data_IF_594471319248
#
_entry.id   IF_594471319248
#
_cell.length_a   1.000
_cell.length_b   1.000
_cell.length_c   1.000
_cell.angle_alpha   90.00
_cell.angle_beta   90.00
_cell.angle_gamma   90.00
#
_symmetry.space_group_name_H-M   'P 1'
#
loop_
_entity.id
_entity.type
_entity.pdbx_description
1 polymer ?
#
# COMPACT_ATOMS: atom_id res chain seq x y z
N UNK A 1 0.87 3.50 -17.03
CA UNK A 1 1.72 4.47 -16.91
C UNK A 1 0.71 5.45 -16.09
N UNK A 2 1.18 6.09 -14.98
CA UNK A 2 0.51 7.20 -13.92
C UNK A 2 -0.13 8.00 -15.27
N UNK A 3 -0.98 8.41 -15.01
CA UNK A 3 -2.30 8.98 -16.32
C UNK A 3 -2.29 10.43 -15.40
N UNK A 4 -1.55 11.62 -16.35
CA UNK A 4 -1.89 12.51 -15.86
C UNK A 4 -3.23 12.85 -16.18
N UNK A 5 -3.91 13.49 -14.94
CA UNK A 5 -5.72 13.93 -14.97
C UNK A 5 -5.34 15.81 -15.47
N UNK A 6 -6.23 16.09 -16.44
CA UNK A 6 -6.18 17.53 -16.64
C UNK A 6 -7.67 17.92 -15.66
N UNK A 7 -7.11 18.71 -14.60
CA UNK A 7 -8.49 19.38 -14.54
C UNK A 7 -8.03 21.21 -14.32
N UNK A 8 -9.29 21.70 -14.73
CA UNK A 8 -9.34 23.23 -15.44
C UNK A 8 -10.64 23.78 -14.45
N UNK A 9 -10.66 23.08 -13.16
CA UNK A 9 -11.81 23.89 -11.74
C UNK A 9 -10.55 24.18 -11.16
N UNK A 10 -11.16 25.97 -11.17
CA UNK A 10 -10.66 27.12 -10.36
C UNK A 10 -11.46 27.69 -9.03
N UNK A 11 -12.55 26.30 -8.65
CA UNK A 11 -12.71 26.71 -7.22
C UNK A 11 -12.02 26.09 -6.41
N UNK A 12 -12.32 26.59 -5.01
CA UNK A 12 -12.23 26.04 -3.86
C UNK A 12 -13.12 25.08 -3.49
N UNK A 13 -12.76 24.21 -2.15
CA UNK A 13 -13.52 23.46 -1.23
C UNK A 13 -12.93 23.01 0.10
N UNK A 14 -13.70 23.20 0.93
CA UNK A 14 -12.99 22.46 2.11
C UNK A 14 -12.52 21.20 2.31
N UNK A 15 -12.06 21.12 3.04
CA UNK A 15 -11.70 19.73 3.43
C UNK A 15 -13.44 18.76 3.80
N UNK A 16 -13.94 19.48 4.57
CA UNK A 16 -15.58 18.58 4.49
C UNK A 16 -16.32 18.88 3.89
N UNK A 17 -16.33 19.81 2.72
CA UNK A 17 -17.55 19.34 1.43
C UNK A 17 -16.76 18.76 0.69
N UNK A 18 -15.28 17.95 0.69
CA UNK A 18 -14.96 17.41 -0.40
C UNK A 18 -14.78 15.62 0.20
N UNK A 19 -14.95 15.56 1.47
CA UNK A 19 -15.37 14.25 2.17
C UNK A 19 -16.42 14.34 1.95
N UNK A 20 -18.19 15.03 1.97
CA UNK A 20 -19.15 14.85 2.37
C UNK A 20 -19.31 14.58 0.83
N UNK A 21 -18.87 14.78 -0.47
CA UNK A 21 -19.15 14.90 -1.81
C UNK A 21 -18.71 13.26 -2.19
N UNK A 22 -17.34 12.81 -1.49
CA UNK A 22 -16.87 11.99 -2.49
C UNK A 22 -17.40 10.90 -1.31
N UNK A 23 -18.05 10.79 -0.05
CA UNK A 23 -18.79 9.68 0.62
C UNK A 23 -20.15 9.78 -0.02
N UNK A 24 -20.77 10.05 -0.62
CA UNK A 24 -22.04 10.33 -1.26
C UNK A 24 -22.01 9.66 -2.42
N UNK A 25 -21.53 9.56 -3.23
CA UNK A 25 -21.06 8.73 -4.40
C UNK A 25 -20.06 7.45 -4.12
N UNK A 26 -19.20 7.80 -3.31
CA UNK A 26 -17.69 6.97 -3.10
C UNK A 26 -16.42 6.80 -4.49
N UNK A 27 -15.93 6.66 -3.89
CA UNK A 27 -14.22 6.39 -5.31
C UNK A 27 -14.47 5.01 -5.64
N UNK A 28 -15.30 4.98 -7.04
CA UNK A 28 -14.46 3.33 -7.56
C UNK A 28 -13.55 3.52 -8.72
N UNK A 29 -12.08 3.04 -8.91
CA UNK A 29 -11.50 3.03 -9.92
C UNK A 29 -11.47 2.62 -10.96
N UNK A 30 -12.47 1.93 -11.15
CA UNK A 30 -12.80 1.00 -12.07
C UNK A 30 -13.69 1.51 -12.88
N UNK A 31 -14.28 2.34 -12.66
CA UNK A 31 -15.56 3.54 -13.09
C UNK A 31 -14.31 4.81 -13.56
N UNK A 32 -14.56 5.15 -14.81
CA UNK A 32 -13.93 6.52 -15.33
C UNK A 32 -14.82 7.92 -14.18
N UNK A 33 -16.35 7.97 -14.65
CA UNK A 33 -16.79 9.06 -14.02
C UNK A 33 -16.64 9.14 -12.37
N UNK A 34 -16.38 8.19 -11.95
CA UNK A 34 -16.09 8.43 -10.34
C UNK A 34 -14.90 9.23 -10.47
N UNK A 35 -13.82 8.36 -10.88
CA UNK A 35 -12.44 9.06 -11.19
C UNK A 35 -12.40 10.44 -11.68
N UNK A 36 -13.15 10.87 -12.49
CA UNK A 36 -13.53 12.53 -12.72
C UNK A 36 -13.99 12.81 -11.91
N UNK A 37 -15.02 12.18 -10.99
CA UNK A 37 -15.59 13.24 -9.88
C UNK A 37 -14.74 13.08 -8.58
N UNK A 38 -13.85 12.07 -8.36
CA UNK A 38 -12.40 12.32 -7.33
C UNK A 38 -11.93 13.10 -7.86
N UNK A 39 -11.57 13.50 -8.82
CA UNK A 39 -10.31 14.07 -9.30
C UNK A 39 -10.48 15.83 -8.79
N UNK A 40 -12.05 15.70 -9.37
CA UNK A 40 -12.59 17.24 -9.53
C UNK A 40 -12.79 17.56 -7.87
N UNK A 41 -13.33 16.62 -6.84
CA UNK A 41 -13.18 17.04 -5.34
C UNK A 41 -11.84 16.81 -4.78
N UNK A 42 -10.93 16.38 -4.95
CA UNK A 42 -9.47 16.37 -4.57
C UNK A 42 -8.63 18.29 -5.56
N UNK A 43 -9.22 18.37 -6.56
CA UNK A 43 -9.08 19.70 -7.02
C UNK A 43 -9.04 20.72 -6.49
N UNK A 44 -10.54 20.47 -6.22
CA UNK A 44 -10.77 21.93 -5.72
C UNK A 44 -10.51 21.91 -4.21
N UNK A 45 -10.29 21.02 -3.19
CA UNK A 45 -9.64 21.09 -1.66
C UNK A 45 -8.05 21.28 -1.93
N UNK A 46 -7.19 20.90 -3.11
CA UNK A 46 -6.25 21.00 -3.51
C UNK A 46 -5.86 22.52 -3.91
N UNK A 47 -7.08 23.21 -3.99
CA UNK A 47 -7.16 25.06 -4.44
C UNK A 47 -7.11 25.70 -3.12
N UNK A 48 -7.98 25.26 -2.01
CA UNK A 48 -7.97 25.94 -0.63
C UNK A 48 -6.14 25.41 -0.28
N UNK A 49 -5.77 26.93 -0.11
CA UNK A 49 -4.15 27.26 0.53
C UNK A 49 -3.71 27.36 1.57
N UNK A 50 -4.88 27.45 2.40
CA UNK A 50 -5.09 27.48 3.82
C UNK A 50 -5.53 26.86 4.83
N UNK A 51 -6.48 25.88 4.18
CA UNK A 51 -6.85 24.61 5.10
C UNK A 51 -5.73 23.64 5.58
N UNK A 52 -4.42 23.22 5.22
CA UNK A 52 -3.82 21.98 5.53
C UNK A 52 -2.96 23.09 6.41
N UNK A 53 -2.34 24.11 6.49
CA UNK A 53 -1.78 25.29 7.51
C UNK A 53 -2.64 25.30 9.06
N UNK A 54 -4.12 25.44 8.35
CA UNK A 54 -4.85 25.70 9.75
C UNK A 54 -4.96 23.95 10.28
N UNK A 55 -5.22 23.26 9.61
CA UNK A 55 -5.70 21.62 10.43
C UNK A 55 -4.06 21.56 11.35
N UNK A 56 -3.15 21.74 10.78
CA UNK A 56 -1.89 21.78 11.20
C UNK A 56 -1.09 22.28 12.57
N UNK A 57 -1.51 23.74 12.70
CA UNK A 57 -1.90 24.27 13.88
C UNK A 57 -2.89 24.23 14.99
N UNK A 58 -4.25 23.72 14.11
CA UNK A 58 -5.38 23.15 15.37
C UNK A 58 -4.54 21.90 15.92
N UNK A 59 -3.91 20.76 14.77
CA UNK A 59 -3.19 19.89 15.58
C UNK A 59 -2.41 19.47 16.72
N UNK A 60 -1.53 20.39 16.43
CA UNK A 60 -0.27 21.10 17.33
C UNK A 60 -0.30 21.80 18.44
N UNK A 61 -1.81 22.42 18.41
CA UNK A 61 -2.54 23.30 19.92
C UNK A 61 -3.25 22.39 20.22
N UNK A 62 -3.74 21.49 19.79
CA UNK A 62 -4.54 19.98 20.73
C UNK A 62 -6.07 20.64 20.14
N UNK A 63 -6.22 21.48 19.44
CA UNK A 63 -7.46 21.80 19.15
C UNK A 63 -8.37 20.63 18.27
N UNK A 64 -7.64 19.82 17.23
CA UNK A 64 -8.20 19.34 16.50
C UNK A 64 -8.61 17.58 17.67
N UNK A 65 -9.57 16.88 16.75
CA UNK A 65 -9.17 15.74 17.81
C UNK A 65 -8.76 14.62 16.83
N UNK A 66 -7.94 14.30 17.90
CA UNK A 66 -6.48 12.80 17.16
C UNK A 66 -7.35 12.05 16.58
N UNK A 67 -7.21 11.47 15.32
CA UNK A 67 -8.29 10.49 14.74
C UNK A 67 -7.25 9.42 15.46
N UNK A 68 -8.33 8.70 16.22
CA UNK A 68 -7.64 7.74 17.36
C UNK A 68 -6.14 7.36 17.07
N UNK A 69 -5.32 7.89 17.69
CA UNK A 69 -3.78 8.15 17.24
C UNK A 69 -2.97 6.77 16.22
N UNK A 70 -3.70 5.71 16.35
CA UNK A 70 -3.25 4.43 15.89
C UNK A 70 -3.87 4.23 14.64
N UNK A 71 -4.80 4.57 14.05
CA UNK A 71 -5.16 4.75 12.81
C UNK A 71 -4.70 5.95 11.57
N UNK A 72 -4.22 7.15 12.29
CA UNK A 72 -4.04 8.08 11.33
C UNK A 72 -2.19 8.43 11.12
N UNK A 73 -1.66 7.05 11.69
CA UNK A 73 -0.07 6.51 12.11
C UNK A 73 -0.25 5.70 11.10
N UNK A 74 -0.93 4.56 10.95
CA UNK A 74 -0.98 3.27 10.73
C UNK A 74 -0.40 2.67 9.00
N UNK A 75 -0.75 3.52 8.21
CA UNK A 75 -0.88 3.45 6.96
C UNK A 75 -0.50 4.93 6.06
N UNK A 76 1.16 4.59 6.27
CA UNK A 76 1.69 5.51 4.77
C UNK A 76 3.13 6.48 4.83
N UNK A 77 3.90 5.72 6.49
CA UNK A 77 5.02 5.76 6.57
C UNK A 77 4.78 7.39 7.70
N UNK A 78 5.80 8.03 8.34
CA UNK A 78 6.09 8.87 9.38
C UNK A 78 5.52 10.05 8.63
N UNK A 79 5.75 10.20 7.04
CA UNK A 79 5.30 11.62 6.57
C UNK A 79 3.96 11.75 6.07
N UNK A 80 3.04 10.77 6.30
CA UNK A 80 2.02 10.91 6.00
C UNK A 80 0.75 11.21 7.43
N UNK A 81 0.10 12.23 6.92
CA UNK A 81 -1.30 12.50 7.76
C UNK A 81 -2.45 12.27 7.45
N UNK A 82 -3.42 11.74 7.78
CA UNK A 82 -4.71 11.27 7.47
C UNK A 82 -5.43 12.13 7.40
N UNK A 83 -6.11 12.92 6.78
CA UNK A 83 -7.17 13.91 6.83
C UNK A 83 -8.99 13.06 6.69
N UNK A 84 -8.72 12.51 6.01
CA UNK A 84 -9.73 11.67 5.72
C UNK A 84 -9.66 9.69 5.88
N UNK A 85 -10.00 9.16 7.12
CA UNK A 85 -10.57 8.21 7.49
C UNK A 85 -11.25 7.26 6.67
N UNK A 86 -10.82 5.76 6.31
CA UNK A 86 -11.89 5.30 5.75
C UNK A 86 -13.21 4.91 6.47
N UNK A 87 -14.41 5.44 5.62
CA UNK A 87 -15.39 5.48 5.87
C UNK A 87 -16.57 4.87 4.56
N UNK A 88 -17.80 5.82 4.73
CA UNK A 88 -18.36 5.53 3.48
C UNK A 88 -18.23 5.95 2.48
N UNK A 89 -17.82 5.45 1.25
CA UNK A 89 -17.30 5.61 -0.25
C UNK A 89 -16.34 5.00 -0.54
N UNK A 90 -16.01 4.47 0.34
CA UNK A 90 -14.22 3.72 0.29
C UNK A 90 -13.08 4.20 -0.18
N UNK A 91 -13.03 5.72 0.74
CA UNK A 91 -11.92 6.02 0.61
C UNK A 91 -11.31 6.49 1.59
N UNK A 92 -9.69 6.97 1.39
CA UNK A 92 -9.15 7.79 2.69
C UNK A 92 -8.82 8.90 1.59
N UNK A 93 -8.34 9.91 2.61
CA UNK A 93 -7.29 10.85 1.97
C UNK A 93 -6.37 11.14 3.02
N UNK A 94 -5.10 11.46 2.20
CA UNK A 94 -3.81 12.01 3.04
C UNK A 94 -3.00 12.81 2.82
N UNK A 95 -2.19 13.61 3.16
CA UNK A 95 -1.63 14.41 3.11
C UNK A 95 -0.23 13.95 3.04
N UNK A 96 1.02 13.92 2.19
CA UNK A 96 2.27 13.31 2.30
C UNK A 96 3.28 14.43 2.30
N UNK A 97 4.03 14.64 3.58
CA UNK A 97 5.23 15.92 3.54
C UNK A 97 6.45 15.24 2.67
N UNK A 98 6.97 16.32 2.15
CA UNK A 98 8.32 15.79 0.91
C UNK A 98 9.33 16.71 1.92
N UNK A 99 10.14 16.29 2.37
CA UNK A 99 11.50 17.07 2.70
C UNK A 99 12.41 16.72 1.50
N UNK A 100 13.47 17.96 1.56
CA UNK A 100 14.12 18.15 0.61
C UNK A 100 15.45 17.50 1.40
N UNK A 101 16.55 17.30 0.31
CA UNK A 101 17.80 16.47 0.73
C UNK A 101 18.60 17.12 2.01
N UNK A 102 18.00 18.52 2.28
CA UNK A 102 19.04 19.24 2.83
C UNK A 102 18.02 19.57 4.28
N UNK A 103 16.97 19.09 4.00
CA UNK A 103 16.00 18.94 5.52
C UNK A 103 16.94 18.10 6.80
N UNK A 104 17.11 19.01 7.97
CA UNK A 104 17.01 18.03 9.35
C UNK A 104 17.02 16.52 8.97
N UNK A 105 15.39 16.34 9.09
CA UNK A 105 15.08 15.47 9.19
C UNK A 105 15.61 14.24 7.99
N UNK A 106 15.39 14.93 6.67
CA UNK A 106 16.05 13.60 5.50
C UNK A 106 17.99 13.13 6.06
N UNK A 107 18.75 14.25 6.63
CA UNK A 107 19.89 14.00 6.74
C UNK A 107 19.77 12.91 7.89
N UNK A 108 18.94 13.27 9.08
CA UNK A 108 19.08 12.13 10.38
C UNK A 108 18.33 11.27 10.09
N UNK A 109 17.28 10.65 9.30
CA UNK A 109 16.72 9.71 9.21
C UNK A 109 16.79 8.81 8.10
N UNK A 110 17.79 9.33 6.80
CA UNK A 110 18.38 8.91 5.49
C UNK A 110 16.57 9.06 4.22
N UNK A 111 16.73 8.73 3.14
CA UNK A 111 16.46 8.33 1.88
C UNK A 111 15.16 7.59 2.23
N UNK A 112 15.41 6.53 2.77
CA UNK A 112 14.68 5.56 3.01
C UNK A 112 13.84 5.62 4.00
N UNK A 113 13.23 6.24 4.79
CA UNK A 113 12.39 6.66 6.27
C UNK A 113 11.14 7.50 5.28
N UNK A 114 11.62 8.25 4.35
CA UNK A 114 10.38 9.06 3.48
C UNK A 114 10.00 8.30 2.18
N UNK A 115 10.69 6.55 2.10
CA UNK A 115 10.65 5.98 0.36
C UNK A 115 11.14 6.61 -0.48
N UNK A 116 12.33 7.85 -0.31
CA UNK A 116 13.02 7.86 -1.63
C UNK A 116 13.95 6.99 -1.67
N UNK A 117 14.06 6.84 -3.38
CA UNK A 117 15.17 6.16 -4.11
C UNK A 117 14.16 4.46 -4.04
N UNK A 118 13.40 4.52 -4.07
CA UNK A 118 12.34 2.90 -3.79
C UNK A 118 11.43 3.07 -4.78
N UNK A 119 11.71 1.70 -5.58
CA UNK A 119 10.62 1.65 -7.15
C UNK A 119 9.54 0.68 -6.20
N UNK A 120 8.42 0.84 -6.47
CA UNK A 120 7.02 -0.07 -6.02
C UNK A 120 5.78 0.57 -6.50
N UNK A 121 4.77 -0.51 -6.87
CA UNK A 121 3.75 -0.47 -6.89
C UNK A 121 2.70 -0.55 -5.44
N UNK A 122 1.68 -0.35 -5.73
CA UNK A 122 0.56 -0.60 -4.69
C UNK A 122 -0.41 -1.98 -5.37
N UNK A 123 -1.10 -2.02 -3.74
CA UNK A 123 -2.76 -3.10 -3.72
C UNK A 123 -3.59 -2.28 -4.12
N UNK A 124 -3.65 -0.41 -4.17
CA UNK A 124 -4.79 0.32 -4.47
C UNK A 124 -4.71 1.04 -5.30
N UNK A 125 -5.88 1.87 -6.10
CA UNK A 125 -5.47 2.54 -7.06
C UNK A 125 -5.64 3.70 -6.35
N UNK A 126 -4.88 4.86 -6.57
CA UNK A 126 -4.79 6.13 -5.92
C UNK A 126 -4.97 7.37 -6.76
N UNK A 127 -5.36 8.42 -6.43
CA UNK A 127 -5.00 9.56 -7.23
C UNK A 127 -3.96 11.04 -6.57
N UNK A 128 -2.99 11.51 -6.85
CA UNK A 128 -2.25 12.57 -5.95
C UNK A 128 -2.09 13.54 -7.20
N UNK A 129 -1.93 15.12 -5.98
CA UNK A 129 -2.35 15.63 -6.51
C UNK A 129 -0.51 16.35 -5.66
N UNK A 130 -0.27 17.21 -6.66
CA UNK A 130 1.15 18.38 -5.88
C UNK A 130 -0.01 19.88 -5.09
N UNK A 131 0.58 20.14 -4.29
CA UNK A 131 -0.53 20.99 -2.86
C UNK A 131 0.58 21.93 -2.43
N UNK A 132 1.87 21.61 -2.07
CA UNK A 132 2.47 23.00 -1.44
C UNK A 132 4.23 22.39 -2.14
N UNK A 133 5.26 23.92 -2.40
CA UNK A 133 6.52 23.52 -2.68
C UNK A 133 6.97 22.85 -4.14
N UNK A 134 8.07 22.75 -4.56
CA UNK A 134 8.47 21.97 -6.04
C UNK A 134 7.94 20.96 -6.37
N UNK A 135 7.68 20.18 -5.29
CA UNK A 135 7.15 18.69 -5.65
C UNK A 135 8.33 17.91 -5.98
N UNK A 136 8.08 16.79 -5.72
CA UNK A 136 9.28 15.73 -5.93
C UNK A 136 8.52 15.17 -7.38
N UNK A 137 10.09 14.77 -8.13
CA UNK A 137 10.61 14.43 -8.52
C UNK A 137 10.34 12.41 -9.32
N UNK A 138 9.72 11.72 -10.24
CA UNK A 138 8.96 10.04 -10.17
C UNK A 138 9.59 9.97 -11.29
N UNK A 139 10.27 8.43 -11.41
CA UNK A 139 10.23 7.83 -12.09
C UNK A 139 8.99 6.78 -12.24
N UNK A 140 8.47 6.69 -13.40
CA UNK A 140 7.66 5.54 -13.52
C UNK A 140 7.76 4.80 -14.56
N UNK A 141 6.99 3.59 -14.14
CA UNK A 141 6.94 2.06 -14.66
C UNK A 141 6.00 1.62 -14.79
N UNK A 142 5.73 0.59 -15.19
CA UNK A 142 4.90 -0.04 -15.87
C UNK A 142 4.97 -1.87 -15.78
N UNK A 143 4.54 -2.49 -15.24
CA UNK A 143 4.24 -4.03 -15.47
C UNK A 143 3.05 -4.37 -15.29
N UNK A 144 2.90 -6.10 -15.44
CA UNK A 144 1.61 -6.37 -15.32
C UNK A 144 1.58 -7.45 -14.05
N UNK A 145 1.03 -6.85 -12.63
CA UNK A 145 1.00 -7.65 -11.55
C UNK A 145 0.02 -8.91 -12.04
N UNK A 146 -0.91 -9.38 -13.26
CA UNK A 146 -1.16 -10.68 -13.18
C UNK A 146 -0.69 -11.84 -13.42
N UNK A 147 0.40 -11.18 -14.22
CA UNK A 147 1.46 -12.17 -14.82
C UNK A 147 3.00 -12.98 -13.61
N UNK A 148 3.02 -12.27 -12.68
CA UNK A 148 3.86 -12.63 -11.60
C UNK A 148 3.08 -13.41 -10.66
N UNK A 149 4.10 -14.35 -9.90
CA UNK A 149 3.69 -14.95 -8.74
C UNK A 149 4.10 -14.15 -7.63
N UNK A 150 4.81 -13.31 -8.01
CA UNK A 150 4.83 -12.33 -6.48
C UNK A 150 6.09 -12.91 -5.74
N UNK A 151 7.09 -13.41 -6.10
CA UNK A 151 8.52 -14.00 -5.21
C UNK A 151 9.18 -13.38 -5.50
N UNK A 152 10.22 -12.72 -4.35
CA UNK A 152 11.29 -12.05 -3.87
C UNK A 152 12.16 -12.82 -5.23
N UNK A 153 13.23 -12.31 -6.25
CA UNK A 153 14.24 -12.76 -7.46
C UNK A 153 12.91 -12.95 -8.07
N UNK A 154 11.93 -13.24 -8.73
CA UNK A 154 11.17 -12.86 -9.79
C UNK A 154 11.41 -12.37 -10.91
N UNK A 155 11.21 -12.93 -12.12
CA UNK A 155 11.94 -11.66 -12.93
C UNK A 155 10.55 -10.99 -14.02
N UNK A 156 10.65 -9.55 -13.93
CA UNK A 156 9.44 -8.76 -14.19
C UNK A 156 9.82 -8.44 -15.58
N UNK A 157 8.63 -8.23 -16.75
CA UNK A 157 8.59 -7.53 -17.76
C UNK A 157 8.62 -6.20 -17.78
N UNK A 158 9.19 -4.96 -16.76
CA UNK A 158 8.71 -3.98 -16.33
C UNK A 158 9.10 -3.16 -17.78
N UNK A 159 8.28 -1.74 -17.59
CA UNK A 159 8.33 -0.90 -19.07
C UNK A 159 8.39 0.21 -18.38
N UNK A 160 9.75 1.03 -18.42
CA UNK A 160 10.61 2.35 -17.96
C UNK A 160 9.35 3.16 -19.00
N UNK A 161 8.82 4.16 -17.82
CA UNK A 161 8.26 4.99 -18.98
C UNK A 161 9.06 6.39 -18.59
N UNK A 162 8.44 7.84 -18.59
CA UNK A 162 8.75 8.66 -18.47
C UNK A 162 9.25 8.87 -17.20
N UNK A 163 9.89 10.30 -16.82
CA UNK A 163 10.24 11.12 -15.33
C UNK A 163 9.37 12.28 -15.49
N UNK A 164 8.56 12.59 -14.17
CA UNK A 164 7.60 13.56 -14.41
C UNK A 164 8.18 14.38 -12.65
N UNK A 165 7.32 15.64 -12.76
CA UNK A 165 7.73 16.23 -11.46
C UNK A 165 5.77 16.19 -10.89
N UNK A 166 5.68 15.99 -9.89
CA UNK A 166 4.64 16.17 -8.96
C UNK A 166 4.52 17.77 -8.50
N UNK A 167 4.40 18.66 -9.70
CA UNK A 167 4.24 20.24 -9.51
C UNK A 167 2.86 20.69 -8.67
N UNK A 168 3.14 21.58 -7.59
CA UNK A 168 1.82 22.28 -7.05
C UNK A 168 0.45 22.31 -8.22
N UNK A 169 0.00 22.15 -8.18
CA UNK A 169 -2.02 21.39 -8.97
C UNK A 169 -1.68 20.09 -9.87
N UNK A 170 -0.50 19.55 -10.31
CA UNK A 170 -0.57 18.38 -11.32
C UNK A 170 -0.95 17.49 -10.68
N UNK A 171 -1.92 16.53 -10.82
CA UNK A 171 -2.57 15.41 -10.66
C UNK A 171 -2.36 14.36 -10.81
N UNK A 172 -2.00 12.70 -10.76
CA UNK A 172 -1.82 11.67 -11.55
C UNK A 172 -2.55 10.34 -10.82
N UNK A 173 -2.95 9.92 -11.52
CA UNK A 173 -3.51 8.40 -11.36
C UNK A 173 -2.92 7.50 -10.94
N UNK A 174 -2.50 6.13 -10.15
CA UNK A 174 -1.79 5.32 -10.55
C UNK A 174 -3.10 3.93 -9.96
N UNK A 175 -2.50 2.84 -10.64
CA UNK A 175 -3.63 1.96 -10.95
C UNK A 175 -2.83 0.94 -9.66
N UNK A 176 -3.79 -0.09 -9.31
CA UNK A 176 -2.80 -1.12 -8.65
C UNK A 176 -2.02 -1.81 -9.59
N UNK A 177 -1.28 -2.98 -8.90
CA UNK A 177 -0.37 -3.71 -9.56
C UNK A 177 0.00 -3.79 -10.75
N UNK A 178 -0.27 -2.19 -11.51
CA UNK A 178 0.59 -1.98 -12.95
C UNK A 178 1.42 -1.20 -12.84
N UNK A 179 0.81 0.53 -12.22
CA UNK A 179 1.90 1.52 -12.41
C UNK A 179 2.60 1.42 -11.01
N UNK A 180 4.34 1.35 -11.39
CA UNK A 180 5.50 1.55 -10.34
C UNK A 180 6.04 3.25 -10.38
N UNK A 181 6.63 3.37 -8.85
CA UNK A 181 7.19 4.85 -8.77
C UNK A 181 8.31 4.74 -7.75
N UNK A 182 8.98 5.60 -8.46
CA UNK A 182 10.67 5.60 -7.38
C UNK A 182 10.32 7.51 -7.16
N UNK A 183 9.90 7.57 -6.62
CA UNK A 183 10.17 8.93 -5.78
C UNK A 183 11.77 9.52 -5.46
N UNK A 184 12.15 10.79 -5.71
CA UNK A 184 13.29 11.52 -5.60
C UNK A 184 13.08 12.45 -4.57
N UNK A 185 13.74 13.20 -3.60
CA UNK A 185 13.53 14.36 -3.04
C UNK A 185 13.35 15.26 -3.57
N UNK A 186 12.52 16.60 -3.24
CA UNK A 186 12.13 17.76 -3.56
C UNK A 186 13.22 18.24 -3.54
N UNK A 187 13.52 19.35 -4.13
CA UNK A 187 14.49 21.06 -3.72
C UNK A 187 14.32 21.57 -2.61
N UNK A 188 13.07 21.39 -2.28
CA UNK A 188 12.53 22.00 -0.77
C UNK A 188 11.54 21.32 -0.79
N UNK A 189 10.88 21.94 0.82
CA UNK A 189 9.96 21.12 1.47
C UNK A 189 8.76 21.47 0.65
N UNK A 190 7.92 20.02 0.35
CA UNK A 190 6.56 19.72 -0.42
C UNK A 190 5.50 19.11 0.24
N UNK A 191 4.25 19.56 -0.50
CA UNK A 191 3.44 18.42 0.23
C UNK A 191 2.31 17.82 -1.08
N UNK A 192 2.21 16.69 -1.14
CA UNK A 192 1.18 16.07 -2.22
C UNK A 192 -0.22 15.51 -1.34
N UNK A 193 -1.13 15.75 -1.43
CA UNK A 193 -2.27 15.35 -1.22
C UNK A 193 -2.99 13.99 -1.90
N UNK A 194 -3.34 12.93 -1.18
CA UNK A 194 -3.35 11.59 -1.88
C UNK A 194 -5.01 11.26 -1.73
N UNK A 195 -5.66 11.18 -2.59
CA UNK A 195 -6.87 10.16 -2.29
C UNK A 195 -6.82 8.83 -2.89
N UNK A 196 -7.55 8.08 -1.89
CA UNK A 196 -6.62 6.14 -1.54
C UNK A 196 -7.97 5.69 -2.07
N UNK A 197 -7.82 4.57 -2.97
CA UNK A 197 -9.25 3.79 -2.47
C UNK A 197 -9.08 2.60 -1.74
N UNK A 198 -10.20 2.43 -0.96
CA UNK A 198 -10.17 1.59 0.38
C UNK A 198 -10.83 0.27 0.37
N UNK A 199 -10.58 -1.14 0.12
CA UNK A 199 -11.13 -2.25 0.28
C UNK A 199 -10.81 -3.29 1.43
N UNK A 200 -11.75 -3.87 1.67
CA UNK A 200 -11.08 -4.81 2.78
C UNK A 200 -10.04 -6.04 2.37
N UNK A 201 -10.33 -6.44 1.23
CA UNK A 201 -9.64 -7.22 0.54
C UNK A 201 -7.66 -6.68 0.43
N UNK A 202 -7.64 -5.49 0.48
CA UNK A 202 -6.51 -4.90 0.13
C UNK A 202 -5.75 -5.70 1.40
N UNK A 203 -5.71 -5.86 2.44
CA UNK A 203 -4.75 -6.33 3.81
C UNK A 203 -4.69 -8.04 3.04
N UNK A 204 -5.26 -8.33 2.08
CA UNK A 204 -4.82 -10.27 1.82
C UNK A 204 -4.00 -9.71 0.30
N UNK A 205 -4.14 -8.92 -0.44
CA UNK A 205 -3.19 -8.38 -1.59
C UNK A 205 -1.53 -7.98 -1.49
N UNK A 206 -0.47 -8.15 -2.07
CA UNK A 206 0.60 -8.27 -1.80
C UNK A 206 0.97 -6.89 -3.02
N UNK A 207 1.52 -5.97 -2.30
CA UNK A 207 2.53 -5.23 -3.20
C UNK A 207 4.04 -5.65 -3.54
N UNK A 208 4.56 -4.84 -4.36
CA UNK A 208 6.25 -5.42 -4.34
C UNK A 208 7.23 -3.99 -4.63
N UNK A 209 7.90 -4.53 -3.98
CA UNK A 209 9.68 -3.29 -4.41
C UNK A 209 9.96 -4.08 -5.37
N UNK A 210 10.54 -3.14 -6.49
CA UNK A 210 11.82 -3.93 -7.44
C UNK A 210 12.84 -3.03 -7.93
N UNK A 211 13.71 -4.01 -8.43
CA UNK A 211 15.23 -3.83 -8.84
C UNK A 211 14.89 -3.41 -9.92
N UNK A 212 14.69 -2.24 -10.28
CA UNK A 212 14.32 -1.55 -11.55
C UNK A 212 15.68 -1.28 -12.41
N UNK A 213 16.94 -1.94 -12.23
CA UNK A 213 18.26 -2.07 -12.82
C UNK A 213 18.34 -3.66 -13.55
N UNK A 214 17.52 -4.56 -12.78
CA UNK A 214 17.58 -6.08 -12.67
C UNK A 214 16.09 -6.66 -13.21
N UNK A 215 15.42 -5.70 -13.40
CA UNK A 215 14.33 -5.54 -14.09
C UNK A 215 13.25 -6.78 -12.50
N UNK A 216 13.26 -6.92 -11.49
CA UNK A 216 12.83 -8.08 -10.97
C UNK A 216 12.50 -7.74 -9.31
N UNK A 217 11.71 -8.25 -8.93
CA UNK A 217 10.47 -8.10 -7.76
C UNK A 217 12.08 -8.14 -6.49
N UNK A 218 12.47 -7.44 -5.51
CA UNK A 218 13.40 -7.03 -4.55
C UNK A 218 12.94 -7.75 -3.48
N UNK A 219 11.37 -7.25 -2.94
CA UNK A 219 10.92 -7.58 -1.94
C UNK A 219 9.33 -7.57 -1.84
N UNK A 220 8.48 -8.27 -1.12
CA UNK A 220 6.99 -8.48 -0.92
C UNK A 220 6.49 -7.90 0.23
N UNK A 221 5.78 -6.67 0.13
CA UNK A 221 5.23 -5.86 0.65
C UNK A 221 3.61 -6.19 0.94
N UNK A 222 3.18 -5.36 1.97
CA UNK A 222 1.69 -5.46 1.99
C UNK A 222 0.94 -6.60 3.28
N UNK A 223 1.68 -7.29 3.77
CA UNK A 223 1.86 -8.10 5.10
C UNK A 223 0.78 -6.91 6.14
N UNK A 224 0.03 -7.96 6.44
CA UNK A 224 -1.30 -7.24 7.60
C UNK A 224 -0.79 -7.90 8.83
N UNK A 225 -1.65 -7.42 10.23
CA UNK A 225 -1.59 -8.47 11.15
C UNK A 225 -1.49 -9.71 11.23
N UNK A 226 -2.67 -10.25 10.35
CA UNK A 226 -4.03 -10.94 10.51
C UNK A 226 -2.69 -12.34 10.68
N UNK A 227 -1.41 -12.27 9.34
CA UNK A 227 -0.50 -13.59 9.74
C UNK A 227 -0.04 -13.26 11.11
N UNK A 228 0.68 -12.54 11.79
CA UNK A 228 0.73 -12.88 12.90
C UNK A 228 -0.05 -13.71 13.97
N UNK A 229 -1.36 -12.78 14.06
CA UNK A 229 -2.39 -13.36 14.72
C UNK A 229 -3.18 -14.72 14.64
N UNK A 230 -2.73 -15.37 13.39
CA UNK A 230 -2.96 -16.66 13.08
C UNK A 230 -1.90 -17.33 13.44
N UNK A 231 -0.89 -17.14 13.39
CA UNK A 231 0.39 -17.48 13.66
C UNK A 231 0.58 -17.81 16.07
N UNK A 232 0.15 -17.05 16.24
CA UNK A 232 0.15 -16.85 17.65
C UNK A 232 -0.88 -17.42 18.28
N UNK A 233 -2.17 -17.09 17.63
CA UNK A 233 -3.15 -18.31 17.97
C UNK A 233 -3.45 -19.53 18.03
N UNK A 234 -2.37 -20.06 17.14
CA UNK A 234 -2.48 -21.27 16.65
C UNK A 234 -0.90 -22.01 17.56
N UNK A 235 -0.17 -21.13 18.00
CA UNK A 235 0.68 -21.59 18.73
C UNK A 235 0.33 -20.99 20.12
N UNK A 236 -0.29 -20.59 20.32
CA UNK A 236 -1.05 -20.84 21.75
C UNK A 236 -2.06 -21.88 22.34
N UNK A 237 -2.45 -22.81 21.40
CA UNK A 237 -3.32 -23.83 21.01
C UNK A 237 -4.25 -23.81 21.53
N UNK A 238 -5.03 -22.60 20.63
CA UNK A 238 -5.72 -22.57 19.90
C UNK A 238 -6.97 -23.61 19.57
N UNK A 239 -7.64 -24.22 19.50
CA UNK A 239 -8.45 -25.27 18.45
C UNK A 239 -8.82 -24.46 17.34
N UNK A 240 -10.22 -23.85 17.86
CA UNK A 240 -10.85 -23.32 16.25
C UNK A 240 -9.39 -22.58 15.66
N UNK A 241 -8.03 -21.88 16.14
CA UNK A 241 -7.08 -21.32 15.47
C UNK A 241 -6.33 -22.65 14.56
N UNK A 242 -6.39 -23.70 14.78
CA UNK A 242 -5.94 -24.75 14.19
C UNK A 242 -7.30 -24.92 12.83
N UNK A 243 -8.03 -25.05 13.19
CA UNK A 243 -8.86 -25.27 12.07
C UNK A 243 -9.08 -23.88 11.27
N UNK A 244 -8.68 -22.71 11.64
CA UNK A 244 -9.22 -21.51 11.09
C UNK A 244 -7.75 -21.84 10.35
N UNK A 245 -6.85 -22.56 10.68
CA UNK A 245 -5.53 -22.19 9.62
C UNK A 245 -5.74 -23.62 8.30
N UNK A 246 -6.26 -24.54 9.13
CA UNK A 246 -6.36 -25.50 8.12
C UNK A 246 -7.26 -24.93 6.68
N UNK A 247 -8.60 -24.40 7.36
CA UNK A 247 -9.33 -23.53 6.36
C UNK A 247 -8.69 -22.64 5.20
N UNK A 248 -8.09 -21.62 5.97
CA UNK A 248 -7.30 -21.23 5.60
C UNK A 248 -5.89 -21.50 4.52
N UNK A 249 -5.00 -22.38 5.08
CA UNK A 249 -4.10 -23.00 4.20
C UNK A 249 -4.69 -23.73 3.14
N UNK A 250 -5.94 -24.27 2.96
CA UNK A 250 -6.39 -25.36 1.76
C UNK A 250 -7.36 -23.98 0.92
N UNK A 251 -7.73 -23.03 1.48
CA UNK A 251 -8.88 -22.06 0.77
C UNK A 251 -8.58 -20.84 0.15
N UNK A 252 -8.26 -20.02 1.42
CA UNK A 252 -8.04 -18.74 0.95
C UNK A 252 -7.12 -18.13 0.08
N UNK A 253 -7.91 -16.90 -0.70
CA UNK A 253 -7.84 -16.25 -1.68
C UNK A 253 -5.97 -15.57 -1.54
N UNK A 254 -5.59 -15.29 -0.63
CA UNK A 254 -4.14 -15.08 -0.20
C UNK A 254 -3.33 -16.06 -0.50
N UNK A 255 -2.31 -17.07 -1.34
CA UNK A 255 -1.47 -17.87 -1.27
C UNK A 255 -0.60 -17.27 0.07
N UNK A 256 -0.03 -16.45 0.32
CA UNK A 256 1.08 -16.14 1.49
C UNK A 256 -0.12 -16.31 2.86
N UNK A 257 -0.86 -16.18 2.76
CA UNK A 257 -1.94 -16.05 3.56
C UNK A 257 -1.96 -18.31 4.02
N UNK A 258 -2.72 -18.63 2.87
CA UNK A 258 -2.40 -20.14 2.86
C UNK A 258 -0.82 -20.64 3.08
N UNK A 259 -0.06 -20.35 2.57
CA UNK A 259 1.60 -20.59 3.24
C UNK A 259 1.56 -20.27 4.63
N UNK A 260 1.46 -19.13 4.84
CA UNK A 260 1.36 -18.98 6.64
C UNK A 260 0.44 -19.77 7.39
N UNK A 261 -0.70 -19.77 6.98
CA UNK A 261 -1.25 -20.69 7.79
C UNK A 261 -0.95 -22.37 7.94
N UNK A 262 -0.39 -22.92 6.57
CA UNK A 262 0.67 -24.48 7.02
C UNK A 262 1.91 -23.83 7.52
N UNK A 263 2.42 -23.16 7.82
CA UNK A 263 4.10 -22.40 8.64
C UNK A 263 3.35 -22.81 10.11
N UNK A 264 2.37 -22.06 10.07
CA UNK A 264 1.88 -22.18 11.76
C UNK A 264 1.22 -23.77 12.03
N UNK A 265 0.79 -24.43 11.56
CA UNK A 265 -0.04 -25.66 11.42
C UNK A 265 1.65 -26.45 11.47
N UNK A 266 2.32 -26.40 10.95
CA UNK A 266 4.00 -27.06 10.82
C UNK A 266 4.39 -26.73 11.69
N UNK A 267 4.64 -25.51 12.66
CA UNK A 267 5.41 -25.31 13.59
C UNK A 267 4.98 -25.51 15.60
N UNK A 268 3.85 -26.12 15.37
CA UNK A 268 3.20 -26.62 16.27
C UNK A 268 3.10 -28.21 16.47
N UNK A 269 3.38 -29.15 15.31
CA UNK A 269 3.89 -30.45 15.23
C UNK A 269 4.70 -30.82 16.30
N UNK A 270 4.27 -31.65 16.31
CA UNK A 270 4.77 -32.59 17.67
C UNK A 270 5.89 -33.52 17.77
N UNK A 271 6.08 -33.78 16.26
CA UNK A 271 7.17 -34.94 15.70
C UNK A 271 7.36 -34.44 14.30
N UNK A 272 8.71 -34.94 13.82
CA UNK A 272 8.97 -34.74 11.96
C UNK A 272 7.75 -35.58 11.75
N UNK A 273 7.12 -36.61 11.63
CA UNK A 273 6.43 -37.05 10.96
C UNK A 273 5.15 -36.23 10.79
N UNK A 274 4.67 -35.65 11.63
CA UNK A 274 3.37 -34.95 12.13
C UNK A 274 3.76 -33.62 11.23
N UNK A 275 4.98 -33.26 11.24
CA UNK A 275 5.35 -32.24 10.23
C UNK A 275 5.51 -32.39 8.59
N UNK A 276 5.89 -33.59 8.54
CA UNK A 276 5.81 -33.97 7.06
C UNK A 276 4.10 -33.70 6.78
N UNK A 277 3.20 -34.58 7.26
CA UNK A 277 1.69 -34.61 6.96
C UNK A 277 1.56 -33.57 6.96
N UNK A 278 1.79 -32.60 7.73
CA UNK A 278 1.30 -31.18 7.52
C UNK A 278 1.74 -30.27 5.84
N UNK A 279 3.40 -30.47 5.80
CA UNK A 279 3.32 -30.07 4.71
C UNK A 279 2.97 -31.01 3.27
N UNK A 280 2.86 -32.24 3.15
CA UNK A 280 2.37 -33.26 2.62
C UNK A 280 0.80 -32.56 2.08
N UNK A 281 -0.19 -32.22 3.26
CA UNK A 281 -1.56 -31.67 2.93
C UNK A 281 -0.88 -29.97 2.32
N UNK A 282 -0.33 -29.52 2.42
CA UNK A 282 0.16 -28.36 2.05
C UNK A 282 0.48 -28.49 0.55
N UNK A 283 1.29 -29.16 0.22
CA UNK A 283 1.32 -29.68 -1.74
C UNK A 283 0.53 -29.92 -2.35
N UNK A 284 -0.96 -30.75 -1.12
CA UNK A 284 -2.04 -30.48 -2.29
C UNK A 284 -3.03 -30.17 -2.17
N UNK A 285 -2.83 -29.13 -1.61
CA UNK A 285 -3.58 -27.61 -1.53
C UNK A 285 -4.09 -26.85 -2.59
N UNK A 286 -3.33 -26.93 -4.07
CA UNK A 286 -3.77 -26.50 -5.25
C UNK A 286 -3.68 -25.02 -5.28
N UNK A 287 -2.71 -24.50 -4.05
CA UNK A 287 -2.00 -23.60 -4.66
C UNK A 287 0.05 -23.78 -5.11
N UNK A 288 0.20 -23.27 -6.19
CA UNK A 288 1.29 -23.26 -6.97
C UNK A 288 2.68 -22.90 -6.10
N UNK A 289 2.56 -21.90 -5.12
CA UNK A 289 3.37 -21.14 -4.08
C UNK A 289 3.56 -22.13 -3.22
N UNK A 290 2.14 -22.60 -2.25
CA UNK A 290 2.14 -23.21 -1.54
C UNK A 290 3.03 -24.52 -2.00
N UNK A 291 2.56 -25.31 -2.66
CA UNK A 291 3.13 -26.73 -3.24
C UNK A 291 4.88 -26.83 -3.60
N UNK A 292 5.34 -25.61 -4.00
CA UNK A 292 6.81 -25.27 -4.35
C UNK A 292 7.64 -25.25 -3.00
N UNK A 293 7.13 -24.28 -2.40
CA UNK A 293 7.51 -24.21 -0.88
C UNK A 293 7.45 -25.59 0.00
N UNK A 294 6.53 -26.04 -0.05
CA UNK A 294 6.16 -27.44 1.06
C UNK A 294 6.94 -28.10 0.36
N UNK A 295 7.47 -29.09 -1.00
CA UNK A 295 8.06 -29.63 -1.40
C UNK A 295 9.63 -29.32 -1.13
N UNK A 296 10.05 -28.03 -1.03
CA UNK A 296 11.53 -27.32 -0.18
C UNK A 296 11.64 -28.05 0.94
N UNK A 297 10.22 -27.79 1.97
CA UNK A 297 10.52 -28.13 3.69
C UNK A 297 10.58 -29.55 3.65
N UNK A 298 9.76 -30.21 3.01
CA UNK A 298 9.28 -31.46 3.20
C UNK A 298 11.24 -32.53 2.99
N UNK A 299 11.75 -32.15 1.74
CA UNK A 299 13.44 -32.58 1.61
C UNK A 299 14.29 -31.80 2.08
N UNK A 300 13.89 -31.09 3.61
CA UNK A 300 15.09 -30.96 4.54
C UNK A 300 14.67 -31.35 5.59
N UNK A 301 13.74 -32.20 5.72
CA UNK A 301 13.09 -33.01 6.81
C UNK A 301 14.33 -34.50 6.59
N UNK A 302 14.47 -34.71 8.22
CA UNK A 302 15.55 -35.61 8.48
C UNK A 302 14.74 -37.01 7.94
N UNK A 303 15.69 -38.27 7.44
CA UNK A 303 14.84 -39.39 7.22
C UNK A 303 14.75 -40.32 8.71
#
# INVERSE_FOLDING_TARGET
MAQLIESREPSAASLSECIEALAMWGFDPSEQESVDHAAHWLRRLGNDRRFLGDLLIDLLAGFAPSPGAVDAISSGGPQSIVLATPGRGNFCIRANIWPAADDYAMRASGAGAFGYGVAHDHNYDFLTLGYFGPGCEIENFEYDGRSVSGRKGEAVALKKLNRVRLRKGRMYRYRAHRDIHRLNPPSALSVSLKLVHTQAVQGWLNHYEFDTREARISRVLGHGPSETFLRVAVALGSDRAKDLANDFGRSHPSERMRLNAWEALAACAQSEEARDEVWRSAEESGSRLVAQVAKCRRAQLPE
#
